data_IF_207220507435
#
_entry.id   IF_207220507435
#
_cell.length_a   1.000
_cell.length_b   1.000
_cell.length_c   1.000
_cell.angle_alpha   90.00
_cell.angle_beta   90.00
_cell.angle_gamma   90.00
#
_symmetry.space_group_name_H-M   'P 1'
#
loop_
_entity.id
_entity.type
_entity.pdbx_description
1 polymer ?
#
# COMPACT_ATOMS: atom_id res chain seq x y z
N UNK A 1 -7.79 -13.33 29.48
CA UNK A 1 -9.09 -13.00 30.02
C UNK A 1 -10.22 -13.40 29.23
N UNK A 2 -11.19 -14.24 29.29
CA UNK A 2 -12.04 -13.83 28.05
C UNK A 2 -13.26 -12.95 28.73
N UNK A 3 -13.16 -11.45 28.36
CA UNK A 3 -14.06 -10.36 29.03
C UNK A 3 -15.27 -10.90 28.51
N UNK A 4 -15.74 -11.45 27.18
CA UNK A 4 -17.19 -11.31 26.97
C UNK A 4 -17.58 -12.35 27.67
N UNK A 5 -17.30 -13.48 27.44
CA UNK A 5 -17.91 -14.87 28.90
C UNK A 5 -18.56 -14.23 30.56
N UNK A 6 -17.08 -13.14 30.81
CA UNK A 6 -17.68 -12.26 31.98
C UNK A 6 -18.86 -11.64 31.90
N UNK A 7 -18.54 -10.75 31.05
CA UNK A 7 -19.38 -9.58 30.58
C UNK A 7 -20.96 -10.30 30.87
N UNK A 8 -21.42 -11.38 29.69
CA UNK A 8 -22.03 -12.25 29.27
C UNK A 8 -22.93 -13.03 31.23
N UNK A 9 -21.94 -13.69 31.56
CA UNK A 9 -22.48 -13.68 33.01
C UNK A 9 -22.64 -12.69 34.16
N UNK A 10 -22.58 -11.71 33.70
CA UNK A 10 -23.06 -10.41 34.72
C UNK A 10 -24.15 -9.99 33.53
N UNK A 11 -24.87 -10.43 32.93
CA UNK A 11 -26.32 -10.31 32.21
C UNK A 11 -26.16 -9.05 31.38
N UNK A 12 -24.59 -9.05 30.54
CA UNK A 12 -24.80 -8.35 29.41
C UNK A 12 -25.29 -9.00 28.07
N UNK A 13 -26.07 -8.20 27.24
CA UNK A 13 -26.81 -8.84 26.37
C UNK A 13 -26.10 -9.07 24.97
N UNK A 14 -24.85 -8.70 24.98
CA UNK A 14 -23.87 -9.00 23.78
C UNK A 14 -23.83 -8.16 22.98
N UNK A 15 -22.56 -8.50 21.85
CA UNK A 15 -22.59 -7.30 20.78
C UNK A 15 -23.97 -6.41 20.35
N UNK A 16 -23.78 -4.83 19.94
CA UNK A 16 -24.27 -4.41 19.47
C UNK A 16 -25.68 -3.26 20.62
N UNK A 17 -25.57 -4.12 21.66
CA UNK A 17 -25.88 -3.48 23.40
C UNK A 17 -25.20 -2.93 23.97
N UNK A 18 -25.75 -1.61 24.78
CA UNK A 18 -25.08 -0.58 25.50
C UNK A 18 -24.16 -1.60 26.98
N UNK A 19 -24.06 -1.05 27.16
CA UNK A 19 -23.29 -1.92 28.59
C UNK A 19 -24.87 -1.65 29.98
N UNK A 20 -25.47 -1.14 30.00
CA UNK A 20 -26.13 -0.15 30.13
C UNK A 20 -27.42 -1.47 30.37
N UNK A 21 -28.28 -1.64 31.97
CA UNK A 21 -29.02 -2.63 32.28
C UNK A 21 -30.26 -2.45 31.64
N UNK A 22 -30.86 -1.60 31.16
CA UNK A 22 -32.31 -1.51 31.16
C UNK A 22 -32.22 -1.01 29.47
N UNK A 23 -31.19 -0.13 29.36
CA UNK A 23 -31.83 0.65 27.93
C UNK A 23 -30.77 1.16 26.77
N UNK A 24 -30.44 0.84 26.06
CA UNK A 24 -29.45 0.87 24.71
C UNK A 24 -29.06 2.52 24.13
N UNK A 25 -30.15 3.41 24.68
CA UNK A 25 -30.09 5.03 24.38
C UNK A 25 -28.99 5.61 24.78
N UNK A 26 -28.81 5.08 26.05
CA UNK A 26 -27.66 6.13 27.01
C UNK A 26 -26.40 5.68 26.92
N UNK A 27 -26.07 4.46 26.57
CA UNK A 27 -24.51 4.05 26.47
C UNK A 27 -24.63 3.74 24.85
N UNK A 28 -22.92 3.50 24.80
CA UNK A 28 -22.50 3.24 23.61
C UNK A 28 -22.75 1.77 23.10
N UNK A 29 -23.22 1.34 22.27
CA UNK A 29 -23.53 -0.05 21.51
C UNK A 29 -22.34 -0.60 21.04
N UNK A 30 -21.61 0.57 19.96
CA UNK A 30 -20.37 0.29 19.46
C UNK A 30 -19.81 1.28 20.23
N UNK A 31 -17.78 0.14 19.77
CA UNK A 31 -16.63 0.92 20.36
C UNK A 31 -16.26 2.25 19.49
N UNK A 32 -16.29 3.55 20.30
CA UNK A 32 -15.77 4.66 19.35
C UNK A 32 -14.66 4.43 18.79
N UNK A 33 -14.33 4.65 17.59
CA UNK A 33 -13.46 4.37 16.64
C UNK A 33 -12.45 5.92 16.60
N UNK A 34 -11.28 6.21 17.79
CA UNK A 34 -10.40 6.95 18.16
C UNK A 34 -9.12 7.30 16.80
N UNK A 35 -8.81 8.22 16.19
CA UNK A 35 -7.92 7.95 15.59
C UNK A 35 -6.95 8.34 16.40
N UNK A 36 -6.21 7.37 16.22
CA UNK A 36 -4.80 7.42 16.88
C UNK A 36 -3.71 8.47 16.34
N UNK A 37 -3.07 9.21 17.14
CA UNK A 37 -1.81 10.08 16.49
C UNK A 37 -0.41 8.88 16.57
N UNK A 38 0.67 8.65 15.48
CA UNK A 38 2.01 7.78 16.50
C UNK A 38 3.09 8.60 15.38
N UNK A 39 2.70 10.07 14.70
CA UNK A 39 3.67 10.96 14.47
C UNK A 39 4.27 12.32 15.58
N UNK A 40 5.24 12.78 16.14
CA UNK A 40 5.49 13.78 16.41
C UNK A 40 5.38 15.23 15.85
N UNK A 41 4.28 15.49 14.65
CA UNK A 41 3.83 16.44 13.77
C UNK A 41 3.25 17.41 14.94
N UNK A 42 2.76 18.51 14.37
CA UNK A 42 1.63 19.43 15.30
C UNK A 42 0.07 18.82 14.77
N UNK A 43 -0.54 19.14 15.85
CA UNK A 43 -2.04 18.50 15.70
C UNK A 43 -2.69 19.67 14.31
N UNK A 44 -3.54 19.20 14.15
CA UNK A 44 -3.96 19.58 12.11
C UNK A 44 -3.31 19.58 11.02
N UNK A 45 -2.16 18.75 11.30
CA UNK A 45 -1.19 18.94 10.05
C UNK A 45 -1.80 17.15 9.61
N UNK A 46 -2.62 16.68 10.00
CA UNK A 46 -3.59 15.56 9.47
C UNK A 46 -4.00 15.89 8.01
N UNK A 47 -3.65 15.95 6.67
CA UNK A 47 -4.66 15.73 5.52
C UNK A 47 -5.48 15.01 5.92
N UNK A 48 -6.80 15.39 6.14
CA UNK A 48 -7.96 14.39 5.59
C UNK A 48 -7.88 14.27 4.26
N UNK A 49 -7.31 13.13 4.14
CA UNK A 49 -7.50 12.61 2.49
C UNK A 49 -9.10 12.47 2.37
N UNK A 50 -9.82 13.45 2.10
CA UNK A 50 -10.97 13.34 1.51
C UNK A 50 -10.86 12.32 0.65
N UNK A 51 -10.96 10.84 0.79
CA UNK A 51 -10.86 10.03 -0.20
C UNK A 51 -11.77 10.13 -1.34
N UNK A 52 -12.88 11.13 -1.47
CA UNK A 52 -13.35 11.56 -3.00
C UNK A 52 -12.77 13.18 -3.55
N UNK A 53 -11.36 12.83 -3.36
CA UNK A 53 -11.44 14.36 -4.50
C UNK A 53 -9.96 13.45 -5.15
N UNK A 54 -9.26 12.44 -5.22
CA UNK A 54 -8.19 11.40 -5.47
C UNK A 54 -8.57 11.79 -7.19
N UNK A 55 -9.86 11.07 -7.37
CA UNK A 55 -10.04 10.70 -8.59
C UNK A 55 -10.48 12.37 -9.66
N UNK A 56 -11.14 13.02 -9.01
CA UNK A 56 -11.48 14.18 -9.05
C UNK A 56 -10.11 15.27 -9.90
N UNK A 57 -8.95 15.00 -8.81
CA UNK A 57 -7.62 15.50 -8.87
C UNK A 57 -7.15 14.58 -10.34
N UNK A 58 -7.26 13.12 -10.10
CA UNK A 58 -6.60 12.87 -11.65
C UNK A 58 -7.33 13.08 -12.93
N UNK A 59 -8.73 13.03 -12.94
CA UNK A 59 -9.39 13.37 -14.09
C UNK A 59 -9.14 15.10 -14.71
N UNK A 60 -9.09 16.28 -13.78
CA UNK A 60 -9.00 17.80 -13.49
C UNK A 60 -7.45 17.79 -14.76
N UNK A 61 -6.26 16.81 -13.52
CA UNK A 61 -5.34 16.81 -13.90
C UNK A 61 -5.19 16.02 -15.97
N UNK A 62 -6.15 15.10 -16.33
CA UNK A 62 -6.07 14.74 -17.76
C UNK A 62 -6.77 16.05 -18.25
N UNK A 63 -7.72 16.49 -17.71
CA UNK A 63 -8.23 17.18 -18.94
C UNK A 63 -7.18 18.45 -18.94
N UNK A 64 -6.44 19.07 -18.38
CA UNK A 64 -5.74 19.87 -18.82
C UNK A 64 -3.96 19.66 -19.98
N UNK A 65 -4.48 18.09 -20.27
CA UNK A 65 -3.44 17.45 -20.98
C UNK A 65 -4.33 17.16 -22.50
N UNK A 66 -5.28 17.81 -22.56
CA UNK A 66 -6.07 18.08 -23.90
C UNK A 66 -5.58 19.44 -24.84
N UNK A 67 -5.02 19.25 -25.79
CA UNK A 67 -4.50 19.89 -26.39
C UNK A 67 -5.81 19.86 -28.15
N UNK A 68 -6.65 21.00 -28.02
CA UNK A 68 -7.49 21.24 -28.99
C UNK A 68 -7.33 21.98 -30.16
N UNK A 69 -6.13 22.67 -30.06
CA UNK A 69 -5.61 23.54 -31.34
C UNK A 69 -6.02 22.94 -32.89
N UNK A 70 -5.97 21.81 -33.08
CA UNK A 70 -6.11 21.30 -34.31
C UNK A 70 -7.82 20.51 -34.51
N UNK A 71 -8.28 21.37 -35.60
CA UNK A 71 -9.90 21.03 -35.86
C UNK A 71 -9.86 19.66 -36.17
N UNK A 72 -10.49 18.73 -35.72
CA UNK A 72 -11.03 17.33 -35.65
C UNK A 72 -9.74 16.46 -34.88
N UNK A 73 -8.82 16.75 -34.11
CA UNK A 73 -7.93 15.76 -34.02
C UNK A 73 -7.59 16.45 -32.06
N UNK A 74 -7.78 15.42 -31.42
CA UNK A 74 -7.75 15.68 -30.03
C UNK A 74 -6.28 14.47 -29.57
N UNK A 75 -5.11 15.59 -29.13
CA UNK A 75 -4.18 15.00 -29.04
C UNK A 75 -3.97 14.76 -27.31
N UNK A 76 -3.84 13.68 -26.75
CA UNK A 76 -3.84 13.61 -25.46
C UNK A 76 -2.42 13.63 -24.80
N UNK A 77 -1.46 14.77 -24.35
CA UNK A 77 -0.19 15.00 -24.34
C UNK A 77 -0.06 14.40 -22.82
N UNK A 78 -1.10 14.09 -21.72
CA UNK A 78 -0.43 13.66 -20.58
C UNK A 78 -0.28 12.11 -20.28
N UNK A 79 0.88 11.55 -20.92
CA UNK A 79 0.83 10.00 -20.70
C UNK A 79 1.01 9.22 -19.50
N UNK A 80 1.41 10.04 -18.75
CA UNK A 80 2.24 10.48 -17.50
C UNK A 80 1.25 10.32 -15.80
N UNK A 81 0.11 11.05 -16.18
CA UNK A 81 -1.19 11.21 -14.59
C UNK A 81 -1.67 10.34 -14.11
N UNK A 82 -2.37 10.56 -12.84
CA UNK A 82 -2.44 9.28 -11.89
C UNK A 82 -3.33 8.23 -12.53
N UNK A 83 -4.40 8.50 -13.47
CA UNK A 83 -5.49 7.60 -13.97
C UNK A 83 -4.34 6.64 -14.77
N UNK A 84 -3.57 7.33 -15.80
CA UNK A 84 -2.41 6.59 -16.26
C UNK A 84 -1.84 5.21 -15.47
N UNK A 85 -1.50 5.29 -14.10
CA UNK A 85 -0.99 5.04 -13.63
C UNK A 85 -1.58 3.75 -12.93
N UNK A 86 -3.13 4.01 -12.70
CA UNK A 86 -4.25 2.75 -12.78
C UNK A 86 -3.90 1.89 -14.13
N UNK A 87 -3.98 2.04 -15.48
CA UNK A 87 -4.08 1.38 -16.58
C UNK A 87 -2.51 0.26 -16.50
N UNK A 88 -1.55 1.04 -16.10
CA UNK A 88 -0.30 0.45 -15.99
C UNK A 88 -0.53 -0.77 -14.95
N UNK A 89 -1.72 -0.82 -13.94
CA UNK A 89 -1.18 -1.66 -13.40
C UNK A 89 -0.66 -1.56 -11.34
N UNK A 90 -0.16 -0.41 -11.68
CA UNK A 90 0.47 0.36 -10.38
C UNK A 90 -0.58 0.49 -9.22
N UNK A 91 -1.55 0.67 -9.66
CA UNK A 91 -2.77 0.64 -8.42
C UNK A 91 -3.10 -0.95 -8.61
N UNK A 92 -3.23 -1.49 -7.92
CA UNK A 92 -3.45 -3.22 -7.98
C UNK A 92 -5.31 -3.32 -8.35
N UNK A 93 -4.86 -4.16 -9.37
CA UNK A 93 -6.22 -4.86 -10.01
C UNK A 93 -7.48 -4.91 -9.25
N UNK A 94 -7.36 -4.64 -7.92
CA UNK A 94 -8.56 -4.72 -6.87
C UNK A 94 -8.72 -3.14 -6.54
N UNK A 95 -8.44 -1.86 -6.57
CA UNK A 95 -8.79 -0.61 -5.55
C UNK A 95 -10.11 -0.08 -6.02
N UNK A 96 -10.65 -0.52 -7.49
CA UNK A 96 -11.57 0.22 -8.15
C UNK A 96 -13.07 -1.13 -8.01
N UNK A 97 -12.86 -2.31 -7.69
CA UNK A 97 -13.75 -3.50 -7.50
C UNK A 97 -13.90 -4.43 -5.89
N UNK A 98 -12.60 -3.77 -4.77
CA UNK A 98 -13.00 -3.87 -3.81
C UNK A 98 -14.72 -3.51 -3.13
N UNK A 99 -15.32 -2.37 -3.78
CA UNK A 99 -16.56 -1.95 -2.81
C UNK A 99 -17.61 -2.42 -3.43
N UNK A 100 -18.01 -2.88 -4.88
CA UNK A 100 -18.63 -3.72 -5.26
C UNK A 100 -19.12 -4.83 -4.97
N UNK A 101 -20.32 -5.62 -3.90
CA UNK A 101 -20.58 -6.84 -4.55
C UNK A 101 -21.23 -7.45 -5.32
N UNK A 102 -21.01 -8.23 -6.61
CA UNK A 102 -22.01 -8.95 -7.43
C UNK A 102 -23.33 -9.20 -6.87
N UNK A 103 -24.29 -8.33 -7.23
CA UNK A 103 -25.75 -8.30 -6.58
C UNK A 103 -26.19 -9.47 -7.73
N UNK A 104 -26.86 -10.55 -7.40
CA UNK A 104 -27.04 -11.60 -7.99
C UNK A 104 -28.16 -10.97 -9.18
N UNK A 105 -28.68 -12.06 -10.08
CA UNK A 105 -29.69 -11.75 -11.28
C UNK A 105 -30.88 -11.87 -10.62
N UNK A 106 -31.19 -10.62 -11.13
CA UNK A 106 -33.19 -10.78 -10.36
C UNK A 106 -34.01 -11.63 -11.15
N UNK A 107 -34.45 -12.75 -10.99
CA UNK A 107 -35.20 -13.34 -12.19
C UNK A 107 -36.65 -12.59 -11.91
N UNK A 108 -36.68 -12.60 -13.31
CA UNK A 108 -37.79 -11.70 -14.01
C UNK A 108 -38.85 -12.04 -14.15
N UNK A 109 -39.97 -11.17 -13.89
CA UNK A 109 -41.24 -12.31 -13.36
C UNK A 109 -41.91 -12.77 -15.09
N UNK A 110 -41.44 -12.47 -16.38
CA UNK A 110 -42.14 -12.76 -17.44
C UNK A 110 -41.61 -14.29 -17.80
N UNK A 111 -42.42 -15.49 -17.69
CA UNK A 111 -41.99 -16.59 -17.87
C UNK A 111 -42.50 -16.63 -19.18
N UNK A 112 -40.97 -16.76 -19.97
CA UNK A 112 -40.96 -16.97 -21.49
C UNK A 112 -39.91 -18.05 -21.12
N UNK A 113 -40.59 -19.14 -21.73
CA UNK A 113 -39.62 -20.13 -21.35
C UNK A 113 -38.04 -19.91 -22.38
N UNK A 114 -37.23 -19.94 -21.44
CA UNK A 114 -35.81 -20.51 -21.80
C UNK A 114 -35.14 -21.13 -21.10
N UNK A 115 -35.10 -22.92 -21.21
CA UNK A 115 -34.52 -24.05 -20.49
C UNK A 115 -33.14 -23.44 -20.09
N UNK A 116 -33.76 -23.87 -18.37
CA UNK A 116 -32.31 -24.04 -17.55
C UNK A 116 -31.52 -24.84 -18.04
N UNK A 117 -30.32 -24.75 -18.95
CA UNK A 117 -29.36 -25.39 -19.58
C UNK A 117 -28.19 -25.14 -18.44
N UNK A 118 -27.77 -25.33 -16.94
CA UNK A 118 -27.15 -25.51 -15.88
C UNK A 118 -25.46 -25.85 -17.21
N UNK A 119 -25.12 -24.70 -17.75
CA UNK A 119 -23.60 -24.43 -17.65
C UNK A 119 -23.26 -22.99 -18.37
N UNK A 120 -22.85 -22.34 -18.10
CA UNK A 120 -22.14 -20.91 -18.37
C UNK A 120 -21.84 -19.97 -17.39
N UNK A 121 -20.67 -20.39 -16.66
CA UNK A 121 -19.21 -19.94 -17.09
C UNK A 121 -19.29 -19.14 -17.56
N UNK A 122 -19.05 -17.41 -17.66
CA UNK A 122 -17.82 -16.33 -17.93
C UNK A 122 -18.39 -16.02 -19.16
N UNK A 123 -18.19 -14.34 -19.60
CA UNK A 123 -17.44 -14.08 -20.43
C UNK A 123 -18.00 -14.15 -21.98
N UNK A 124 -18.92 -12.98 -22.28
CA UNK A 124 -19.16 -12.40 -23.54
C UNK A 124 -17.31 -11.63 -24.20
N UNK A 125 -16.82 -13.25 -24.49
CA UNK A 125 -15.59 -12.84 -25.96
C UNK A 125 -15.97 -14.37 -26.99
N UNK A 126 -16.42 -14.04 -28.13
CA UNK A 126 -16.48 -15.04 -29.19
C UNK A 126 -15.10 -15.44 -29.34
N UNK A 127 -14.61 -16.53 -28.76
CA UNK A 127 -12.95 -17.07 -29.29
C UNK A 127 -12.81 -18.36 -29.61
N UNK A 128 -12.77 -19.31 -30.73
CA UNK A 128 -12.93 -20.42 -30.87
C UNK A 128 -12.41 -21.24 -29.90
N UNK A 129 -13.32 -22.80 -29.49
CA UNK A 129 -13.07 -23.41 -28.48
C UNK A 129 -11.60 -24.07 -28.66
N UNK A 130 -10.66 -23.36 -27.61
CA UNK A 130 -9.37 -23.72 -27.88
C UNK A 130 -9.02 -25.55 -27.50
N UNK A 131 -8.47 -26.14 -28.23
CA UNK A 131 -8.48 -28.04 -27.95
C UNK A 131 -7.25 -27.79 -26.67
N UNK A 132 -7.92 -29.09 -25.97
CA UNK A 132 -7.07 -29.30 -24.65
C UNK A 132 -5.66 -29.17 -24.91
N UNK A 133 -5.09 -29.12 -25.79
CA UNK A 133 -3.35 -28.83 -25.56
C UNK A 133 -3.04 -27.56 -26.00
N UNK A 134 -4.05 -26.79 -26.99
CA UNK A 134 -3.57 -25.28 -26.26
C UNK A 134 -3.93 -24.88 -25.27
N UNK A 135 -4.47 -25.50 -24.56
CA UNK A 135 -4.85 -24.66 -23.23
C UNK A 135 -3.50 -24.66 -22.47
N UNK A 136 -3.02 -26.22 -22.60
CA UNK A 136 -2.06 -26.48 -21.75
C UNK A 136 -0.40 -25.94 -22.34
N UNK A 137 0.04 -25.75 -23.34
CA UNK A 137 0.82 -24.97 -24.35
C UNK A 137 0.89 -23.73 -23.62
N UNK A 138 -0.14 -22.93 -23.40
CA UNK A 138 -0.14 -21.78 -22.81
C UNK A 138 -0.08 -21.29 -21.22
N UNK A 139 -0.58 -22.48 -20.32
CA UNK A 139 -0.68 -22.57 -19.26
C UNK A 139 1.51 -22.80 -18.74
N UNK A 140 2.44 -23.40 -19.93
CA UNK A 140 3.79 -23.90 -19.90
C UNK A 140 4.16 -22.45 -20.15
N UNK A 141 4.27 -21.62 -21.19
CA UNK A 141 4.36 -20.63 -21.15
C UNK A 141 4.25 -19.77 -20.48
N UNK A 142 3.05 -19.60 -19.77
CA UNK A 142 3.33 -18.47 -18.85
C UNK A 142 3.48 -18.60 -17.76
N UNK A 143 4.20 -20.44 -17.15
CA UNK A 143 4.75 -20.33 -16.22
C UNK A 143 6.21 -20.36 -16.39
N UNK A 144 6.51 -20.57 -17.66
CA UNK A 144 8.32 -19.81 -17.97
C UNK A 144 8.48 -18.36 -17.64
N UNK A 145 7.51 -17.85 -18.00
CA UNK A 145 7.76 -15.71 -18.00
C UNK A 145 7.53 -15.73 -16.51
N UNK A 146 7.00 -16.34 -15.80
CA UNK A 146 6.46 -16.24 -14.11
C UNK A 146 7.79 -16.75 -13.83
N UNK A 147 8.37 -17.94 -14.09
CA UNK A 147 9.87 -18.16 -13.80
C UNK A 147 10.91 -17.40 -13.81
N UNK A 148 11.06 -16.91 -15.05
CA UNK A 148 11.91 -15.88 -15.38
C UNK A 148 11.94 -14.39 -14.84
N UNK A 149 10.16 -14.20 -14.69
CA UNK A 149 10.70 -12.59 -13.60
C UNK A 149 10.71 -12.99 -12.23
N UNK A 150 10.57 -14.08 -11.98
CA UNK A 150 11.08 -14.51 -10.20
C UNK A 150 12.38 -14.32 -10.40
N UNK A 151 13.25 -14.97 -11.08
CA UNK A 151 14.68 -14.95 -11.03
C UNK A 151 15.32 -13.59 -11.29
N UNK A 152 14.58 -12.56 -12.35
CA UNK A 152 15.22 -11.42 -12.53
C UNK A 152 14.75 -10.44 -10.99
N UNK A 153 13.68 -10.82 -10.18
CA UNK A 153 13.54 -9.51 -9.10
C UNK A 153 14.57 -10.55 -8.13
N UNK A 154 14.68 -11.94 -8.20
CA UNK A 154 15.72 -12.40 -7.18
C UNK A 154 17.00 -11.55 -7.24
N UNK A 155 17.37 -11.56 -8.50
CA UNK A 155 19.15 -11.42 -8.60
C UNK A 155 18.74 -9.76 -8.28
N UNK A 156 18.16 -9.33 -8.51
CA UNK A 156 17.41 -7.56 -8.14
C UNK A 156 17.38 -7.08 -6.61
N UNK A 157 16.67 -7.96 -6.08
CA UNK A 157 16.67 -7.97 -4.56
C UNK A 157 18.61 -8.52 -3.79
N UNK A 158 18.94 -9.21 -4.48
CA UNK A 158 20.75 -9.56 -4.01
C UNK A 158 21.44 -8.26 -4.14
N UNK A 159 21.51 -7.64 -5.25
CA UNK A 159 21.83 -6.88 -5.58
C UNK A 159 21.69 -5.64 -4.97
N UNK A 160 20.45 -4.98 -4.30
CA UNK A 160 19.95 -4.30 -3.49
C UNK A 160 20.56 -4.37 -2.52
N UNK A 161 20.72 -5.39 -1.71
CA UNK A 161 21.46 -6.18 -0.53
C UNK A 161 22.61 -5.75 -0.28
N UNK A 162 23.26 -6.68 -1.09
CA UNK A 162 25.23 -6.21 -1.33
C UNK A 162 25.19 -4.29 -1.68
N UNK A 163 24.14 -3.81 -2.11
CA UNK A 163 24.81 -1.98 -2.37
C UNK A 163 24.33 -1.88 -0.78
N UNK A 164 23.07 -2.03 0.00
CA UNK A 164 23.04 -2.05 1.33
C UNK A 164 24.09 -1.89 2.13
N UNK A 165 24.84 -3.43 1.56
CA UNK A 165 25.72 -3.63 3.35
C UNK A 165 26.68 -2.79 2.80
N UNK A 166 27.67 -2.54 1.25
CA UNK A 166 28.45 -1.49 1.13
C UNK A 166 28.32 0.27 1.97
N UNK A 167 27.17 0.47 1.69
CA UNK A 167 26.79 1.48 2.17
C UNK A 167 27.19 1.51 3.43
N UNK A 168 26.90 0.93 4.31
CA UNK A 168 26.36 0.18 6.02
C UNK A 168 28.49 0.17 6.24
N UNK A 169 29.13 -0.56 5.50
CA UNK A 169 30.31 -0.64 5.48
C UNK A 169 31.54 0.91 5.57
N UNK A 170 31.02 1.86 4.64
CA UNK A 170 31.55 2.34 4.78
C UNK A 170 31.06 3.62 5.84
N UNK A 171 29.75 3.91 6.35
CA UNK A 171 29.51 4.43 7.31
C UNK A 171 30.06 3.97 8.56
N UNK A 172 30.28 2.76 9.23
CA UNK A 172 31.21 1.97 9.87
C UNK A 172 32.37 2.82 10.27
N UNK A 173 33.29 3.07 8.46
CA UNK A 173 34.52 3.36 8.26
C UNK A 173 34.94 4.45 8.87
N UNK A 174 33.82 5.06 8.06
CA UNK A 174 33.61 6.77 8.49
C UNK A 174 33.38 7.10 10.09
N UNK A 175 32.88 6.31 10.31
CA UNK A 175 32.47 6.47 12.19
C UNK A 175 33.61 5.71 12.83
N UNK A 176 34.23 5.37 12.30
CA UNK A 176 35.43 4.46 13.45
C UNK A 176 37.17 5.66 13.09
N UNK A 177 36.62 6.23 11.98
CA UNK A 177 37.89 7.21 11.45
C UNK A 177 37.79 8.44 12.91
N UNK A 178 36.42 9.10 12.65
CA UNK A 178 36.08 10.25 13.38
C UNK A 178 36.25 9.64 14.81
N UNK A 179 36.60 8.72 15.64
CA UNK A 179 36.23 8.28 16.85
C UNK A 179 38.44 8.70 16.98
N UNK A 180 38.85 8.08 15.97
CA UNK A 180 40.67 7.52 16.23
C UNK A 180 40.98 9.56 15.98
N UNK A 181 40.41 10.51 15.26
CA UNK A 181 40.72 11.61 15.17
C UNK A 181 40.47 12.47 16.45
N UNK A 182 38.99 12.18 17.23
CA UNK A 182 38.85 12.76 18.30
C UNK A 182 39.71 12.22 19.77
N UNK A 183 40.04 11.02 19.35
CA UNK A 183 41.48 11.02 20.53
C UNK A 183 42.16 11.29 20.28
N UNK A 184 42.93 10.96 19.09
CA UNK A 184 44.51 11.99 18.75
C UNK A 184 44.05 13.25 19.53
N UNK A 185 42.93 14.16 18.77
CA UNK A 185 42.73 15.60 19.31
C UNK A 185 42.94 15.44 20.61
N UNK A 186 42.21 14.57 21.63
CA UNK A 186 42.21 14.60 23.83
C UNK A 186 43.84 14.61 23.60
N UNK A 187 44.25 13.67 23.07
CA UNK A 187 46.19 13.58 23.28
C UNK A 187 47.11 14.54 23.16
N UNK A 188 46.74 15.30 21.78
CA UNK A 188 47.30 16.23 22.14
C UNK A 188 46.90 17.59 23.03
N UNK A 189 45.35 17.77 23.36
CA UNK A 189 44.84 18.68 24.11
C UNK A 189 45.95 18.13 25.82
N UNK A 190 45.95 17.04 25.95
CA UNK A 190 46.31 16.63 27.67
C UNK A 190 47.74 17.00 27.44
N UNK A 191 48.70 16.74 26.45
CA UNK A 191 50.16 17.16 26.42
C UNK A 191 50.32 18.53 26.22
N UNK A 192 49.21 18.98 25.91
CA UNK A 192 49.72 20.77 25.67
C UNK A 192 49.33 21.46 27.01
N UNK A 193 48.48 20.61 27.50
CA UNK A 193 47.90 20.83 29.25
C UNK A 193 49.37 20.66 29.98
N UNK A 194 49.63 19.39 29.68
CA UNK A 194 50.90 18.44 30.57
C UNK A 194 52.08 20.03 30.37
N UNK A 195 52.62 20.29 29.36
CA UNK A 195 53.63 21.38 29.17
C UNK A 195 53.40 22.94 29.80
N UNK A 196 52.20 23.10 29.60
CA UNK A 196 51.81 24.48 30.47
C UNK A 196 51.85 24.24 31.73
N UNK A 197 51.88 23.17 32.34
CA UNK A 197 51.88 22.72 33.74
C UNK A 197 53.45 22.68 34.18
N UNK A 198 54.03 22.28 33.19
CA UNK A 198 55.58 22.21 33.68
C UNK A 198 56.14 23.87 33.61
N UNK A 199 56.14 24.54 32.18
CA UNK A 199 56.48 25.75 32.52
C UNK A 199 56.22 26.46 33.22
N UNK A 200 55.16 26.67 34.23
CA UNK A 200 54.48 27.62 35.35
C UNK A 200 54.96 27.27 36.32
N UNK A 201 56.31 25.86 36.76
CA UNK A 201 56.52 25.97 37.67
C UNK A 201 58.25 26.14 37.54
N UNK A 202 58.64 26.66 36.83
CA UNK A 202 60.06 27.23 36.51
C UNK A 202 60.08 29.28 36.58
#
# INVERSE_FOLDING_TARGET
MNAHALLTAQGWRGQGHSLHKTDDAIGLSNPLLLSRKDDKKGLGGKQHFTSDQWWMNAFDEQLKGLDTSKKGRVSQTVTTGKLNSIEKGSLGKYYLYTSFVSGGLLKGTITGECDDDETASSSLSCSKPETKEERRARRAARQEQKAERAREKAEGREARRKAKAKVRGKDADEKLERRAKKEEKRRKRSKQEADTLTTAQT
#
